data_IF_459984749314
#
_entry.id   IF_459984749314
#
_cell.length_a   1.000
_cell.length_b   1.000
_cell.length_c   1.000
_cell.angle_alpha   90.00
_cell.angle_beta   90.00
_cell.angle_gamma   90.00
#
_symmetry.space_group_name_H-M   'P 1'
#
loop_
_entity.id
_entity.type
_entity.pdbx_description
1 polymer ?
#
# COMPACT_ATOMS: atom_id res chain seq x y z
N UNK A 1 1.91 6.64 30.18
CA UNK A 1 1.57 6.30 29.13
C UNK A 1 1.33 5.03 28.45
N UNK A 2 0.46 4.26 28.93
CA UNK A 2 0.92 2.78 28.35
C UNK A 2 1.11 2.80 26.43
N UNK A 3 2.39 2.11 26.46
CA UNK A 3 3.21 2.12 24.81
C UNK A 3 2.07 0.78 24.24
N UNK A 4 2.18 1.84 22.81
CA UNK A 4 0.91 1.04 22.03
C UNK A 4 1.94 0.15 21.41
N UNK A 5 1.96 -1.29 21.56
CA UNK A 5 2.41 -2.11 21.19
C UNK A 5 1.81 -3.28 19.95
N UNK A 6 0.79 -2.51 19.55
CA UNK A 6 0.05 -3.35 18.32
C UNK A 6 -0.69 -2.21 17.64
N UNK A 7 -0.84 -2.17 15.98
CA UNK A 7 -1.43 -1.04 15.67
C UNK A 7 -2.09 -1.85 14.25
N UNK A 8 -3.23 -2.01 13.86
CA UNK A 8 -3.78 -1.98 12.51
C UNK A 8 -4.36 -0.93 12.20
N UNK A 9 -3.55 -0.37 10.98
CA UNK A 9 -4.11 0.49 10.54
C UNK A 9 -4.57 0.61 9.06
N UNK A 10 -5.93 1.32 8.67
CA UNK A 10 -6.31 1.15 7.21
C UNK A 10 -5.74 2.81 6.74
N UNK A 11 -5.83 2.75 6.08
CA UNK A 11 -6.03 4.71 5.07
C UNK A 11 -5.96 4.73 3.87
N UNK A 12 -6.79 5.21 3.76
CA UNK A 12 -7.20 5.82 1.92
C UNK A 12 -6.60 7.16 1.66
N UNK A 13 -6.05 7.43 0.85
CA UNK A 13 -5.33 8.47 0.43
C UNK A 13 -5.45 9.30 -1.07
N UNK A 14 -6.16 10.38 -1.02
CA UNK A 14 -6.81 10.31 -2.54
C UNK A 14 -6.09 12.20 -3.08
N UNK A 15 -5.57 12.30 -4.30
CA UNK A 15 -5.18 13.83 -4.52
C UNK A 15 -3.75 13.90 -3.98
N UNK A 16 -3.13 13.37 -4.17
CA UNK A 16 -1.62 13.07 -3.66
C UNK A 16 -0.71 13.22 -4.74
N UNK A 17 0.16 14.01 -5.10
CA UNK A 17 1.23 13.93 -6.09
C UNK A 17 1.95 12.72 -6.09
N UNK A 18 2.31 11.77 -5.18
CA UNK A 18 3.00 10.90 -4.47
C UNK A 18 2.66 10.04 -4.43
N UNK A 19 3.42 8.55 -4.96
CA UNK A 19 3.06 7.55 -3.88
C UNK A 19 3.23 7.10 -3.07
N UNK A 20 2.71 6.40 -2.01
CA UNK A 20 3.35 6.30 -0.34
C UNK A 20 3.22 4.50 -0.57
N UNK A 21 5.13 5.02 -0.85
CA UNK A 21 5.76 3.71 -0.51
C UNK A 21 6.30 2.91 0.73
N UNK A 22 7.05 2.04 0.96
CA UNK A 22 7.22 1.15 1.97
C UNK A 22 8.81 2.13 2.43
N UNK A 23 9.02 2.89 2.05
CA UNK A 23 9.90 3.95 3.06
C UNK A 23 9.50 4.74 3.11
N UNK A 24 8.51 5.52 2.68
CA UNK A 24 7.37 6.74 3.28
C UNK A 24 6.64 5.89 4.86
N UNK A 25 6.42 4.45 4.77
CA UNK A 25 6.16 3.63 5.91
C UNK A 25 7.16 3.35 7.24
N UNK A 26 8.11 3.27 6.40
CA UNK A 26 9.20 2.80 7.36
C UNK A 26 9.43 4.22 8.13
N UNK A 27 9.75 5.33 7.39
CA UNK A 27 10.26 6.35 7.91
C UNK A 27 9.21 7.18 8.74
N UNK A 28 7.90 7.62 8.21
CA UNK A 28 6.80 8.38 8.76
C UNK A 28 6.37 7.91 9.95
N UNK A 29 6.34 6.50 9.76
CA UNK A 29 5.50 5.41 11.17
C UNK A 29 6.25 5.15 12.07
N UNK A 30 7.17 3.69 11.37
CA UNK A 30 7.94 3.06 12.11
C UNK A 30 8.89 3.45 13.21
N UNK A 31 9.93 4.42 12.70
CA UNK A 31 10.61 5.19 13.09
C UNK A 31 10.15 5.62 14.38
N UNK A 32 8.92 6.38 14.59
CA UNK A 32 8.35 6.89 15.57
C UNK A 32 7.64 5.99 16.91
N UNK A 33 7.56 4.58 16.37
CA UNK A 33 7.13 3.42 17.07
C UNK A 33 7.84 2.73 16.92
N UNK A 34 9.07 2.52 18.14
CA UNK A 34 10.01 1.24 18.45
C UNK A 34 9.67 0.38 19.16
N UNK A 35 8.66 0.97 19.60
CA UNK A 35 8.04 -0.51 20.32
C UNK A 35 6.81 -1.01 20.03
N UNK A 36 6.90 -1.19 18.48
CA UNK A 36 5.44 -1.82 18.23
C UNK A 36 5.72 -2.94 17.86
N UNK A 37 5.30 -3.93 18.45
CA UNK A 37 5.61 -5.51 18.14
C UNK A 37 4.64 -5.99 17.16
N UNK A 38 3.45 -5.46 16.94
CA UNK A 38 2.94 -6.26 15.49
C UNK A 38 2.26 -4.69 14.87
N UNK A 39 2.48 -4.69 13.45
CA UNK A 39 2.17 -3.84 12.48
C UNK A 39 1.66 -4.29 11.31
N UNK A 40 -0.11 -4.10 11.01
CA UNK A 40 -0.69 -4.81 10.03
C UNK A 40 -0.95 -3.16 9.86
N UNK A 41 -1.25 -3.56 8.44
CA UNK A 41 -1.31 -2.07 7.41
C UNK A 41 -1.79 -3.00 6.18
N UNK A 42 -2.80 -1.46 5.78
CA UNK A 42 -3.34 -1.25 4.37
C UNK A 42 -3.16 0.32 3.96
N UNK A 43 -2.78 0.74 2.69
CA UNK A 43 -2.56 2.04 2.62
C UNK A 43 -2.79 2.16 1.10
N UNK A 44 -3.74 2.89 0.35
CA UNK A 44 -4.17 3.21 -0.89
C UNK A 44 -3.86 4.18 -1.03
N UNK A 45 -3.12 4.90 -2.18
CA UNK A 45 -2.82 6.09 -2.90
C UNK A 45 -3.44 6.15 -4.32
N UNK A 46 -4.12 7.19 -4.01
CA UNK A 46 -4.96 7.49 -5.56
C UNK A 46 -4.43 8.67 -6.19
N UNK A 47 -3.63 8.86 -7.53
CA UNK A 47 -2.77 9.25 -8.45
C UNK A 47 -3.91 10.14 -9.58
N UNK A 48 -3.93 11.41 -9.89
CA UNK A 48 -4.23 12.01 -11.19
C UNK A 48 -3.47 12.04 -12.22
N UNK A 49 -3.38 11.38 -13.24
CA UNK A 49 -2.12 11.27 -14.13
C UNK A 49 -1.85 12.71 -15.05
N UNK A 50 -3.44 13.38 -14.79
CA UNK A 50 -2.87 14.78 -15.08
C UNK A 50 -1.48 14.91 -14.09
N UNK A 51 -1.35 14.67 -13.16
CA UNK A 51 0.05 15.38 -11.95
C UNK A 51 1.22 14.32 -12.67
N UNK A 52 0.81 12.77 -13.07
CA UNK A 52 2.01 12.29 -13.59
C UNK A 52 2.27 12.12 -14.97
N UNK A 53 2.88 13.58 -14.54
CA UNK A 53 4.19 14.22 -15.98
C UNK A 53 5.30 13.53 -15.74
N UNK A 54 5.68 12.73 -14.94
CA UNK A 54 6.96 11.61 -14.63
C UNK A 54 6.48 10.41 -14.25
N UNK A 55 7.13 9.58 -15.32
CA UNK A 55 7.62 8.09 -14.94
C UNK A 55 7.46 7.89 -13.84
N UNK A 56 6.13 7.22 -12.91
CA UNK A 56 6.33 5.82 -11.52
C UNK A 56 6.27 5.15 -12.38
N UNK A 57 7.78 4.49 -13.10
CA UNK A 57 8.15 3.56 -13.39
C UNK A 57 7.99 2.46 -12.64
N UNK A 58 7.20 1.57 -12.72
CA UNK A 58 6.51 0.30 -12.05
C UNK A 58 7.65 -0.86 -11.16
N UNK A 59 9.17 -0.21 -11.77
CA UNK A 59 10.37 -1.02 -10.81
C UNK A 59 10.78 -0.16 -9.77
N UNK A 60 10.22 1.38 -9.45
CA UNK A 60 10.90 2.00 -8.63
C UNK A 60 9.71 1.26 -7.45
N UNK A 61 8.40 1.65 -7.29
CA UNK A 61 6.96 0.57 -6.78
C UNK A 61 7.94 -0.63 -5.91
N UNK A 62 8.03 -1.96 -6.77
CA UNK A 62 8.51 -2.68 -6.70
C UNK A 62 10.03 -2.72 -5.70
N UNK A 63 10.64 -2.15 -5.84
CA UNK A 63 12.30 -2.02 -5.42
C UNK A 63 11.86 -1.62 -3.83
N UNK A 64 11.33 -0.56 -3.72
CA UNK A 64 11.29 0.27 -2.31
C UNK A 64 10.31 -0.76 -1.28
N UNK A 65 9.69 -1.56 -1.55
CA UNK A 65 9.30 -2.90 -0.65
C UNK A 65 10.41 -4.01 -0.47
N UNK A 66 11.54 -3.95 -0.67
CA UNK A 66 12.63 -4.70 -0.46
C UNK A 66 13.43 -4.46 0.91
N UNK A 67 13.04 -2.97 1.19
CA UNK A 67 13.71 -2.33 2.39
C UNK A 67 12.60 -2.21 3.56
N UNK A 68 11.17 -2.72 3.64
CA UNK A 68 10.69 -2.63 4.76
C UNK A 68 10.73 -3.55 5.93
N UNK A 69 12.11 -4.43 5.67
CA UNK A 69 12.29 -5.83 6.45
C UNK A 69 11.34 -6.90 5.38
N UNK A 70 12.11 -8.02 5.53
CA UNK A 70 12.18 -8.77 4.07
C UNK A 70 10.98 -9.85 3.73
N UNK A 71 9.90 -10.04 4.41
CA UNK A 71 8.82 -10.75 4.14
C UNK A 71 7.25 -10.59 4.22
N UNK A 72 7.21 -9.50 4.88
CA UNK A 72 5.22 -9.16 5.02
C UNK A 72 4.99 -8.06 4.38
N UNK A 73 5.46 -7.74 3.60
CA UNK A 73 4.84 -6.69 2.78
C UNK A 73 4.53 -6.77 1.19
N UNK A 74 3.42 -6.27 0.88
CA UNK A 74 2.90 -6.10 -0.93
C UNK A 74 2.61 -5.24 -1.33
N UNK A 75 2.31 -5.24 -2.78
CA UNK A 75 2.23 -3.65 -3.63
C UNK A 75 1.27 -4.26 -4.24
N UNK A 76 0.44 -3.28 -4.74
CA UNK A 76 -0.50 -3.95 -6.07
C UNK A 76 -0.97 -2.00 -6.45
N UNK A 77 -0.46 -2.40 -7.92
CA UNK A 77 -0.97 -0.97 -8.43
C UNK A 77 -2.27 -1.24 -9.70
N UNK A 78 -3.14 -0.43 -9.60
CA UNK A 78 -4.27 -0.58 -10.54
C UNK A 78 -4.22 0.42 -11.49
N UNK A 79 -4.79 1.03 -12.48
CA UNK A 79 -4.90 1.89 -13.32
C UNK A 79 -6.56 1.96 -13.07
N UNK A 80 -7.15 3.04 -12.52
CA UNK A 80 -8.65 2.45 -11.91
C UNK A 80 -9.24 3.60 -13.55
N UNK A 81 -8.55 4.43 -14.43
CA UNK A 81 -9.02 4.85 -15.73
C UNK A 81 -7.87 5.42 -16.49
N UNK A 82 -8.00 6.08 -17.25
CA UNK A 82 -7.16 6.84 -18.32
C UNK A 82 -6.14 7.43 -17.54
N UNK A 83 -7.04 8.33 -16.29
CA UNK A 83 -6.31 9.15 -15.45
C UNK A 83 -6.22 9.30 -14.35
N UNK A 84 -6.56 8.12 -12.99
CA UNK A 84 -6.36 7.42 -12.42
C UNK A 84 -5.56 6.37 -12.01
N UNK A 85 -4.58 6.51 -11.65
CA UNK A 85 -3.87 5.13 -10.63
C UNK A 85 -4.06 5.00 -9.76
N UNK A 86 -4.61 3.77 -8.06
CA UNK A 86 -4.20 3.71 -7.29
C UNK A 86 -3.06 2.47 -7.16
N UNK A 87 -2.15 2.89 -5.88
CA UNK A 87 -1.34 2.08 -5.26
C UNK A 87 -1.62 1.74 -4.11
N UNK A 88 -1.03 0.47 -3.66
CA UNK A 88 -2.00 0.01 -2.37
C UNK A 88 -0.90 -0.67 -2.10
N UNK A 89 -0.42 -0.71 -1.00
CA UNK A 89 0.78 -1.32 0.06
C UNK A 89 -0.03 -2.06 1.43
N UNK A 90 0.46 -2.93 1.66
CA UNK A 90 -0.17 -3.75 2.60
C UNK A 90 0.51 -5.12 3.60
N UNK A 91 0.09 -5.10 4.69
CA UNK A 91 1.06 -6.40 5.35
C UNK A 91 0.67 -7.65 5.07
N UNK A 92 1.56 -8.83 4.88
CA UNK A 92 0.85 -10.08 4.94
C UNK A 92 1.31 -10.62 6.34
N UNK A 93 0.22 -11.98 6.59
CA UNK A 93 -0.64 -12.60 5.91
C UNK A 93 -1.78 -10.94 5.77
N UNK A 94 -2.85 -11.12 4.80
CA UNK A 94 -3.78 -9.66 4.76
C UNK A 94 -4.61 -10.03 5.63
N UNK A 95 -4.97 -8.94 6.61
CA UNK A 95 -5.76 -8.75 7.83
C UNK A 95 -7.34 -8.38 7.76
N UNK A 96 -7.32 -7.59 6.38
CA UNK A 96 -8.65 -6.39 6.20
C UNK A 96 -9.70 -7.52 5.42
N UNK A 97 -10.99 -7.13 5.82
CA UNK A 97 -12.43 -8.07 5.06
C UNK A 97 -11.96 -7.46 3.78
N UNK A 98 -11.36 -6.74 3.43
CA UNK A 98 -11.93 -5.63 1.95
C UNK A 98 -10.76 -5.30 1.35
N UNK A 99 -10.54 -5.34 -0.21
CA UNK A 99 -9.67 -5.06 -1.51
C UNK A 99 -10.40 -4.55 -2.14
N UNK A 100 -9.86 -3.13 -2.09
CA UNK A 100 -11.30 -2.38 -3.13
C UNK A 100 -11.01 -2.40 -4.07
N UNK A 101 -9.55 -2.33 -4.57
CA UNK A 101 -9.86 -2.74 -6.21
C UNK A 101 -8.50 -3.72 -6.52
N UNK A 102 -8.84 -4.33 -7.39
CA UNK A 102 -7.99 -5.41 -8.12
C UNK A 102 -7.82 -5.21 -9.37
N UNK A 103 -6.67 -5.04 -10.04
CA UNK A 103 -6.29 -5.11 -11.63
C UNK A 103 -5.57 -6.50 -11.61
N UNK A 104 -4.57 -6.57 -12.83
CA UNK A 104 -4.16 -7.48 -13.67
C UNK A 104 -2.46 -7.54 -12.67
N UNK A 105 -2.33 -7.37 -11.97
CA UNK A 105 -0.75 -7.51 -11.04
C UNK A 105 -1.09 -7.52 -9.89
N UNK A 106 -1.68 -9.42 -9.69
CA UNK A 106 -2.25 -9.88 -8.40
C UNK A 106 -1.31 -10.42 -7.98
N UNK A 107 -0.50 -10.28 -6.67
CA UNK A 107 -0.14 -11.54 -5.80
C UNK A 107 -0.66 -12.42 -5.79
N UNK A 108 -0.17 -14.28 -5.97
CA UNK A 108 -0.58 -15.48 -5.67
C UNK A 108 -1.15 -15.55 -4.00
N UNK A 109 -1.95 -14.40 -3.83
CA UNK A 109 -2.60 -14.15 -2.36
C UNK A 109 -4.04 -14.48 -2.32
N UNK A 110 -4.64 -15.23 -1.44
CA UNK A 110 -6.17 -15.85 -1.40
C UNK A 110 -6.80 -14.51 -0.69
N UNK A 111 -7.39 -13.87 -1.22
CA UNK A 111 -8.83 -13.23 0.11
C UNK A 111 -9.86 -13.51 -0.25
N UNK A 112 -10.30 -13.03 0.82
CA UNK A 112 -11.65 -13.50 1.66
C UNK A 112 -12.93 -13.14 0.82
N UNK A 113 -12.78 -12.03 0.64
CA UNK A 113 -13.58 -11.07 0.43
C UNK A 113 -13.50 -10.06 -0.43
N UNK A 114 -13.44 -9.96 -1.92
CA UNK A 114 -13.14 -8.27 -2.46
C UNK A 114 -14.38 -7.95 -3.09
N UNK A 115 -14.62 -6.47 -3.07
CA UNK A 115 -15.50 -5.73 -3.30
C UNK A 115 -15.21 -5.56 -4.97
N UNK A 116 -14.60 -5.01 -5.29
CA UNK A 116 -14.52 -4.51 -6.95
C UNK A 116 -13.25 -4.99 -7.70
N UNK A 117 -13.41 -5.56 -8.64
CA UNK A 117 -12.25 -6.09 -10.08
C UNK A 117 -12.31 -4.93 -10.94
N UNK A 118 -11.47 -4.31 -11.58
CA UNK A 118 -11.45 -3.77 -12.54
C UNK A 118 -10.67 -4.76 -13.87
N UNK A 119 -11.38 -4.97 -15.40
CA UNK A 119 -10.25 -5.77 -15.63
C UNK A 119 -10.19 -4.61 -16.95
#
# INVERSE_FOLDING_TARGET
MPYLEHLTLYLCIKGQNRIIDGTCVQDDILVYMPQLHSFTFYISTYIDSGDLRHNIARQHINQTLINIGPQNATTIVNRLSRSVVECSIFSLPFAFAYLGSLGNTFPNIVFNYITYIVV
#
